data_IF_009242512030
#
_entry.id   IF_009242512030
#
_cell.length_a   1.000
_cell.length_b   1.000
_cell.length_c   1.000
_cell.angle_alpha   90.00
_cell.angle_beta   90.00
_cell.angle_gamma   90.00
#
_symmetry.space_group_name_H-M   'P 1'
#
loop_
_entity.id
_entity.type
_entity.pdbx_description
1 polymer ?
#
# COMPACT_ATOMS: atom_id res chain seq x y z
N UNK A 1 13.40 22.63 18.39
CA UNK A 1 12.62 22.82 17.17
C UNK A 1 13.13 21.56 15.69
N UNK A 2 14.04 21.04 16.04
CA UNK A 2 15.03 19.72 14.90
C UNK A 2 13.29 18.99 14.90
N UNK A 3 12.54 18.30 15.96
CA UNK A 3 11.39 17.78 15.50
C UNK A 3 10.27 17.70 14.32
N UNK A 4 10.38 19.43 13.90
CA UNK A 4 9.37 20.05 13.28
C UNK A 4 9.29 19.62 11.99
N UNK A 5 10.38 20.08 11.56
CA UNK A 5 11.64 20.26 9.61
C UNK A 5 10.87 18.58 9.98
N UNK A 6 11.22 17.62 10.41
CA UNK A 6 11.21 15.94 9.49
C UNK A 6 9.51 15.67 9.35
N UNK A 7 9.02 16.16 10.17
CA UNK A 7 7.53 15.56 10.17
C UNK A 7 6.81 16.34 8.87
N UNK A 8 7.33 17.66 8.68
CA UNK A 8 7.10 18.67 7.78
C UNK A 8 7.58 18.16 6.49
N UNK A 9 8.76 17.84 6.29
CA UNK A 9 9.75 16.42 4.79
C UNK A 9 8.57 15.51 4.45
N UNK A 10 8.47 14.45 5.38
CA UNK A 10 8.00 13.57 5.39
C UNK A 10 6.15 13.47 5.37
N UNK A 11 5.56 14.31 5.48
CA UNK A 11 4.29 15.00 5.08
C UNK A 11 4.43 15.87 3.70
N UNK A 12 5.17 16.47 3.58
CA UNK A 12 5.17 17.49 2.17
C UNK A 12 5.37 16.48 1.20
N UNK A 13 6.43 14.89 1.18
CA UNK A 13 7.09 13.75 0.53
C UNK A 13 5.31 13.19 -0.16
N UNK A 14 4.83 12.74 1.11
CA UNK A 14 3.71 11.90 0.96
C UNK A 14 2.59 12.69 -0.13
N UNK A 15 2.64 13.98 0.44
CA UNK A 15 1.87 14.91 -0.51
C UNK A 15 2.02 15.06 -1.67
N UNK A 16 2.77 15.80 -2.05
CA UNK A 16 3.93 15.52 -3.58
C UNK A 16 3.84 14.16 -4.60
N UNK A 17 3.64 12.49 -3.16
CA UNK A 17 3.86 11.74 -4.23
C UNK A 17 2.11 11.49 -4.64
N UNK A 18 1.34 11.85 -3.70
CA UNK A 18 0.00 11.61 -3.69
C UNK A 18 -0.17 12.26 -4.66
N UNK A 19 -0.02 13.49 -5.10
CA UNK A 19 -0.47 14.16 -6.47
C UNK A 19 0.03 13.66 -8.35
N UNK A 20 1.71 13.16 -7.57
CA UNK A 20 2.02 12.60 -8.88
C UNK A 20 1.05 11.18 -8.89
N UNK A 21 0.79 10.44 -8.33
CA UNK A 21 -0.55 9.36 -7.90
C UNK A 21 -1.66 9.28 -8.31
N UNK A 22 -2.01 10.35 -8.63
CA UNK A 22 -3.04 11.15 -8.48
C UNK A 22 -3.37 11.51 -10.19
N UNK A 23 -2.52 12.34 -10.55
CA UNK A 23 -2.27 12.66 -11.98
C UNK A 23 -2.11 11.03 -12.83
N UNK A 24 -1.29 10.10 -12.55
CA UNK A 24 -0.95 8.83 -13.21
C UNK A 24 -2.52 8.19 -13.53
N UNK A 25 -3.43 8.37 -12.17
CA UNK A 25 -4.30 7.29 -11.96
C UNK A 25 -5.53 8.21 -12.88
N UNK A 26 -5.50 9.47 -13.27
CA UNK A 26 -6.30 10.42 -14.08
C UNK A 26 -5.91 10.21 -14.79
N UNK A 27 -4.50 10.26 -15.85
CA UNK A 27 -3.84 9.70 -16.64
C UNK A 27 -4.81 8.61 -17.91
N UNK A 28 -4.66 7.45 -17.09
CA UNK A 28 -5.09 6.11 -17.19
C UNK A 28 -6.33 5.87 -17.25
N UNK A 29 -6.72 6.65 -16.07
CA UNK A 29 -8.17 6.91 -16.25
C UNK A 29 -8.73 7.54 -17.95
N UNK A 30 -8.23 8.41 -17.99
CA UNK A 30 -8.96 9.07 -19.20
C UNK A 30 -8.85 8.88 -20.21
N UNK A 31 -7.18 8.09 -20.53
CA UNK A 31 -7.00 7.23 -21.99
C UNK A 31 -7.54 6.12 -22.18
N UNK A 32 -8.10 5.17 -21.06
CA UNK A 32 -8.73 3.83 -21.34
C UNK A 32 -10.46 4.47 -20.99
N UNK A 33 -10.97 5.55 -20.99
CA UNK A 33 -12.03 5.86 -21.06
C UNK A 33 -12.76 5.37 -19.59
N UNK A 34 -12.40 4.73 -18.82
CA UNK A 34 -12.91 4.43 -17.61
C UNK A 34 -12.16 4.76 -16.41
N UNK A 35 -13.19 5.61 -15.38
CA UNK A 35 -13.40 6.63 -15.04
C UNK A 35 -13.09 5.29 -13.16
N UNK A 36 -13.25 4.13 -13.04
CA UNK A 36 -13.28 3.52 -12.23
C UNK A 36 -12.19 2.47 -11.85
N UNK A 37 -11.40 3.57 -13.11
CA UNK A 37 -9.69 2.61 -12.43
C UNK A 37 -9.16 3.34 -11.61
N UNK A 38 -9.95 4.62 -11.51
CA UNK A 38 -8.55 5.74 -10.40
C UNK A 38 -8.50 5.68 -9.32
N UNK A 39 -9.29 4.68 -8.72
CA UNK A 39 -9.77 4.22 -7.29
C UNK A 39 -8.25 2.75 -7.23
N UNK A 40 -8.89 1.80 -8.15
CA UNK A 40 -7.57 0.79 -7.94
C UNK A 40 -6.38 1.52 -8.28
N UNK A 41 -6.10 1.89 -9.35
CA UNK A 41 -5.03 2.44 -10.02
C UNK A 41 -3.84 3.63 -8.76
N UNK A 42 -4.92 4.23 -8.05
CA UNK A 42 -4.37 5.13 -6.53
C UNK A 42 -4.10 4.09 -5.56
N UNK A 43 -5.07 3.07 -5.31
CA UNK A 43 -4.65 1.81 -4.49
C UNK A 43 -3.51 1.58 -4.46
N UNK A 44 -3.33 0.59 -5.54
CA UNK A 44 -2.05 0.19 -6.14
C UNK A 44 -0.47 1.02 -6.48
N UNK A 45 -0.86 2.50 -6.31
CA UNK A 45 0.81 3.25 -6.23
C UNK A 45 0.73 3.81 -4.78
N UNK A 46 -0.39 4.09 -3.88
CA UNK A 46 -0.59 4.54 -2.71
C UNK A 46 0.19 2.77 -1.59
N UNK A 47 0.13 2.12 -2.41
CA UNK A 47 0.09 0.35 -1.45
C UNK A 47 1.77 0.54 -1.43
N UNK A 48 1.84 0.17 -2.99
CA UNK A 48 3.48 0.21 -2.88
C UNK A 48 4.41 1.50 -2.25
N UNK A 49 3.82 2.87 -2.71
CA UNK A 49 5.02 4.03 -1.89
C UNK A 49 4.41 3.50 -0.56
N UNK A 50 3.83 3.39 -0.17
CA UNK A 50 3.44 3.06 1.68
C UNK A 50 4.23 1.92 2.38
N UNK A 51 4.12 1.00 1.01
CA UNK A 51 5.18 -0.48 1.65
C UNK A 51 7.11 0.37 1.25
N UNK A 52 6.77 0.63 0.83
CA UNK A 52 8.40 1.61 0.68
C UNK A 52 8.73 2.18 1.68
N UNK A 53 8.36 3.60 1.96
CA UNK A 53 8.66 4.25 2.75
C UNK A 53 8.85 3.62 4.32
N UNK A 54 7.31 2.09 4.98
CA UNK A 54 7.53 1.42 5.64
C UNK A 54 9.27 0.73 5.85
N UNK A 55 9.70 -0.24 4.33
CA UNK A 55 10.95 -0.65 4.35
C UNK A 55 12.24 0.80 4.54
N UNK A 56 12.34 2.08 3.98
CA UNK A 56 13.25 3.03 3.89
C UNK A 56 13.46 3.68 5.87
N UNK A 57 12.10 3.45 6.34
CA UNK A 57 11.88 3.72 8.09
C UNK A 57 12.65 2.34 8.49
N UNK A 58 12.38 1.46 7.94
CA UNK A 58 13.00 0.32 9.36
C UNK A 58 14.65 0.24 8.43
N UNK A 59 15.17 0.13 7.56
CA UNK A 59 16.22 0.62 7.60
C UNK A 59 17.19 1.32 8.19
N UNK A 60 16.50 3.04 8.11
CA UNK A 60 17.06 3.70 9.21
C UNK A 60 17.12 3.79 10.29
N UNK A 61 16.00 2.96 10.79
CA UNK A 61 16.28 2.63 12.67
C UNK A 61 17.10 2.00 12.32
N UNK A 62 18.29 2.02 13.30
CA UNK A 62 19.38 0.73 13.23
C UNK A 62 18.74 -0.56 13.79
N UNK A 63 18.90 -1.54 13.53
CA UNK A 63 18.78 -3.33 13.81
C UNK A 63 18.64 -3.94 14.91
N UNK A 64 17.95 -3.40 16.02
CA UNK A 64 17.49 -3.74 17.04
C UNK A 64 16.25 -4.08 17.79
N UNK A 65 15.27 -3.43 16.61
CA UNK A 65 13.78 -3.44 17.23
C UNK A 65 13.25 -3.04 15.57
N UNK A 66 12.73 -3.76 14.95
CA UNK A 66 11.66 -3.55 13.91
C UNK A 66 10.39 -2.95 14.36
N UNK A 67 10.01 -1.66 14.59
CA UNK A 67 9.10 -0.86 15.64
C UNK A 67 8.12 -1.62 14.72
N UNK A 68 6.53 -1.30 15.70
CA UNK A 68 5.16 -1.61 15.32
C UNK A 68 5.09 -0.79 14.39
N UNK A 69 5.66 0.82 14.24
CA UNK A 69 5.40 1.30 13.21
C UNK A 69 5.47 1.11 11.57
N UNK A 70 6.81 0.49 11.88
CA UNK A 70 6.91 -0.29 10.30
C UNK A 70 6.06 -1.67 9.93
N UNK A 71 5.89 -2.29 10.49
CA UNK A 71 5.17 -3.07 10.44
C UNK A 71 3.69 -2.13 10.08
N UNK A 72 3.34 -2.08 10.99
CA UNK A 72 2.08 -1.02 10.37
C UNK A 72 2.27 -0.84 9.08
N UNK A 73 3.25 0.52 8.74
CA UNK A 73 3.01 0.75 7.01
C UNK A 73 3.17 -0.24 6.36
N UNK A 74 3.65 -1.16 6.29
CA UNK A 74 3.89 -2.49 5.69
C UNK A 74 2.22 -3.40 5.03
N UNK A 75 1.76 -3.73 6.80
CA UNK A 75 0.59 -4.04 6.14
C UNK A 75 -0.04 -3.20 5.60
N UNK A 76 -0.55 -1.83 6.30
CA UNK A 76 -1.55 -1.13 5.55
C UNK A 76 -1.42 -0.91 3.69
N UNK A 77 -0.16 -0.44 3.43
CA UNK A 77 0.08 -0.71 2.06
C UNK A 77 0.27 -1.84 1.54
N UNK A 78 0.41 -3.02 1.79
CA UNK A 78 0.40 -4.29 1.16
C UNK A 78 -1.15 -4.57 1.31
N UNK A 79 -2.03 -4.04 1.98
CA UNK A 79 -3.40 -4.43 2.07
C UNK A 79 -4.27 -3.06 0.93
N UNK A 80 -3.56 -2.44 0.96
CA UNK A 80 -3.93 -1.32 -0.14
C UNK A 80 -3.69 -1.27 -1.76
N UNK A 81 -2.57 -2.04 -1.67
CA UNK A 81 -1.95 -2.80 -2.47
C UNK A 81 -2.87 -4.28 -3.34
N UNK A 82 -3.31 -5.38 -2.52
CA UNK A 82 -3.76 -6.52 -3.00
C UNK A 82 -5.36 -5.95 -3.10
N UNK A 83 -5.83 -5.06 -2.22
CA UNK A 83 -7.40 -4.66 -2.91
C UNK A 83 -7.43 -3.82 -4.42
N UNK A 84 -6.38 -2.98 -4.59
CA UNK A 84 -6.20 -2.48 -5.79
C UNK A 84 -6.26 -4.02 -6.82
N UNK A 85 -5.50 -4.29 -6.84
CA UNK A 85 -4.61 -5.72 -7.57
C UNK A 85 -5.94 -6.46 -7.98
N UNK A 86 -6.69 -7.15 -6.26
CA UNK A 86 -7.85 -7.60 -6.81
C UNK A 86 -9.28 -6.87 -7.39
N UNK A 87 -8.91 -5.26 -7.87
CA UNK A 87 -10.26 -4.34 -8.05
C UNK A 87 -9.90 -4.87 -9.54
N UNK A 88 -8.64 -4.50 -10.07
CA UNK A 88 -8.28 -4.37 -11.33
C UNK A 88 -8.46 -5.94 -12.11
N UNK A 89 -8.17 -7.10 -11.53
CA UNK A 89 -8.42 -8.59 -11.80
C UNK A 89 -10.04 -8.70 -12.10
N UNK A 90 -10.67 -8.26 -11.17
CA UNK A 90 -12.29 -7.85 -11.62
C UNK A 90 -12.27 -8.01 -13.00
N UNK A 91 -12.27 -6.89 -12.91
CA UNK A 91 -12.86 -5.84 -14.30
C UNK A 91 -11.92 -7.01 -15.07
N UNK A 92 -11.02 -7.81 -15.44
CA UNK A 92 -10.74 -8.39 -16.21
C UNK A 92 -11.16 -9.77 -16.74
N UNK A 93 -11.97 -10.24 -15.45
CA UNK A 93 -12.20 -11.67 -15.28
C UNK A 93 -13.82 -11.40 -14.51
N UNK A 94 -14.40 -10.49 -14.77
CA UNK A 94 -16.36 -10.74 -14.08
C UNK A 94 -16.62 -12.29 -14.00
N UNK A 95 -17.12 -12.49 -12.78
CA UNK A 95 -17.70 -13.47 -12.39
C UNK A 95 -16.79 -14.29 -11.41
N UNK A 96 -15.70 -13.81 -10.60
CA UNK A 96 -14.55 -14.66 -10.47
C UNK A 96 -14.32 -14.14 -8.75
N UNK A 97 -15.62 -13.33 -8.49
CA UNK A 97 -15.66 -13.33 -7.02
C UNK A 97 -15.15 -14.14 -5.98
N UNK A 98 -15.88 -15.09 -5.86
CA UNK A 98 -15.44 -16.27 -5.16
C UNK A 98 -13.95 -16.59 -4.93
N UNK A 99 -13.11 -16.31 -6.20
CA UNK A 99 -11.59 -16.54 -6.45
C UNK A 99 -10.65 -15.47 -5.63
N UNK A 100 -11.41 -14.49 -6.04
CA UNK A 100 -10.82 -12.81 -5.22
C UNK A 100 -10.70 -13.12 -3.64
N UNK A 101 -12.29 -13.60 -3.25
CA UNK A 101 -12.02 -13.26 -1.84
C UNK A 101 -11.44 -14.63 -1.10
N UNK A 102 -11.38 -15.68 -1.95
CA UNK A 102 -10.16 -16.63 -1.64
C UNK A 102 -8.70 -16.19 -1.44
N UNK A 103 -8.61 -15.74 -2.63
CA UNK A 103 -6.78 -15.13 -2.54
C UNK A 103 -6.39 -14.11 -1.64
N UNK A 104 -7.63 -12.83 -1.30
CA UNK A 104 -7.68 -12.25 -0.27
C UNK A 104 -7.26 -13.04 1.05
N UNK A 105 -8.46 -13.80 1.64
CA UNK A 105 -8.31 -14.52 2.72
C UNK A 105 -6.94 -15.52 2.78
N UNK A 106 -5.97 -15.89 1.81
CA UNK A 106 -5.45 -16.67 2.09
C UNK A 106 -3.83 -15.52 2.26
N UNK A 107 -4.58 -14.19 1.44
CA UNK A 107 -3.06 -13.28 1.73
C UNK A 107 -3.09 -12.22 3.09
N UNK A 108 -4.82 -12.53 3.63
CA UNK A 108 -4.95 -11.65 5.07
C UNK A 108 -4.42 -13.31 6.30
N UNK A 109 -4.47 -14.38 6.34
CA UNK A 109 -4.17 -15.11 6.74
C UNK A 109 -2.58 -15.48 6.42
N UNK A 110 -2.01 -15.06 5.78
CA UNK A 110 -0.39 -15.55 5.75
C UNK A 110 -0.10 -13.78 6.43
N UNK A 111 -0.52 -12.99 6.53
CA UNK A 111 0.07 -11.74 6.94
C UNK A 111 -0.30 -11.85 8.71
N UNK A 112 -1.73 -12.39 9.41
CA UNK A 112 -1.42 -12.62 10.60
C UNK A 112 -0.59 -13.55 11.07
N UNK A 113 -0.09 -14.79 10.05
CA UNK A 113 1.07 -15.57 10.75
C UNK A 113 2.16 -14.71 10.66
N UNK A 114 2.64 -13.75 10.06
CA UNK A 114 4.14 -13.45 9.80
C UNK A 114 4.03 -11.92 10.69
N UNK A 115 2.73 -11.63 11.14
CA UNK A 115 3.12 -10.63 12.55
C UNK A 115 2.69 -11.45 13.58
N UNK A 116 2.16 -12.59 13.81
CA UNK A 116 2.11 -13.29 14.79
C UNK A 116 3.26 -14.08 15.23
N UNK A 117 4.96 -14.51 13.74
CA UNK A 117 5.99 -14.77 14.76
C UNK A 117 6.43 -13.47 14.81
N UNK A 118 6.55 -12.48 14.40
CA UNK A 118 7.29 -11.42 14.56
C UNK A 118 7.12 -10.79 16.14
N UNK A 119 5.74 -10.73 16.47
CA UNK A 119 5.47 -10.64 18.19
C UNK A 119 5.82 -11.24 18.81
N UNK A 120 6.70 -12.29 18.50
CA UNK A 120 6.89 -13.33 19.84
C UNK A 120 8.78 -13.28 19.69
N UNK A 121 9.55 -12.25 18.94
CA UNK A 121 10.75 -12.76 19.20
C UNK A 121 11.03 -10.77 19.62
#
# INVERSE_FOLDING_TARGET
MVWDSRRIAYGTLIFVFFLVALAIAELIAWYLGDWLLLIPILLVECGVFIIILGILIAIKTEYKRIDSITSYFVFWGCLALIAGILWLANGWFPGNIPVLIAVFLIWLAAMILVLSIRGRR
#
